data_IF_108573292392
#
_entry.id   IF_108573292392
#
_cell.length_a   1.000
_cell.length_b   1.000
_cell.length_c   1.000
_cell.angle_alpha   90.00
_cell.angle_beta   90.00
_cell.angle_gamma   90.00
#
_symmetry.space_group_name_H-M   'P 1'
#
loop_
_entity.id
_entity.type
_entity.pdbx_description
1 polymer ?
#
# COMPACT_ATOMS: atom_id res chain seq x y z
N UNK A 1 5.34 -19.73 5.92
CA UNK A 1 6.12 -17.60 5.04
C UNK A 1 6.16 -16.86 6.17
N UNK A 2 7.24 -16.04 7.03
CA UNK A 2 6.45 -15.43 7.40
C UNK A 2 7.35 -14.24 6.42
N UNK A 3 6.31 -12.57 6.23
CA UNK A 3 6.19 -11.72 5.44
C UNK A 3 7.06 -10.62 6.01
N UNK A 4 7.68 -10.68 7.53
CA UNK A 4 8.04 -9.60 8.00
C UNK A 4 7.40 -8.74 8.41
N UNK A 5 7.80 -7.17 9.12
CA UNK A 5 7.35 -6.17 9.20
C UNK A 5 7.34 -5.27 8.07
N UNK A 6 5.94 -4.64 7.55
CA UNK A 6 6.41 -3.33 7.26
C UNK A 6 5.21 -2.46 7.34
N UNK A 7 5.63 -1.03 6.81
CA UNK A 7 4.81 -0.05 6.91
C UNK A 7 4.96 0.23 5.42
N UNK A 8 3.36 1.04 5.15
CA UNK A 8 3.19 1.07 3.58
C UNK A 8 2.19 2.97 4.13
N UNK A 9 2.21 3.75 3.46
CA UNK A 9 1.59 4.84 2.90
C UNK A 9 1.30 5.57 4.30
N UNK A 10 0.73 6.10 5.08
CA UNK A 10 -0.11 6.85 6.40
C UNK A 10 -0.02 8.36 6.01
N UNK A 11 0.09 8.48 7.04
CA UNK A 11 0.24 10.30 7.41
C UNK A 11 1.11 10.79 8.60
N UNK A 12 1.57 11.62 8.09
CA UNK A 12 2.94 12.31 8.41
C UNK A 12 2.71 13.50 8.58
N UNK A 13 2.10 14.38 10.03
CA UNK A 13 2.33 15.66 9.85
C UNK A 13 1.18 16.54 8.89
N UNK A 14 -0.29 15.60 8.38
CA UNK A 14 -1.24 16.17 7.39
C UNK A 14 -1.05 15.76 6.18
N UNK A 15 0.19 15.29 5.96
CA UNK A 15 0.59 14.76 4.48
C UNK A 15 0.45 13.24 4.27
N UNK A 16 -0.54 12.73 3.22
CA UNK A 16 -0.19 11.51 3.06
C UNK A 16 0.87 11.01 2.39
N UNK A 17 1.38 9.74 2.95
CA UNK A 17 2.31 8.92 2.52
C UNK A 17 2.13 8.17 1.51
N UNK A 18 2.70 8.17 0.29
CA UNK A 18 3.27 6.39 -0.62
C UNK A 18 4.52 5.85 0.12
N UNK A 19 5.13 6.36 1.07
CA UNK A 19 6.54 5.43 1.55
C UNK A 19 6.31 4.05 1.69
N UNK A 20 7.26 3.51 1.14
CA UNK A 20 7.11 1.86 2.15
C UNK A 20 8.60 1.22 2.77
N UNK A 21 8.10 1.02 3.85
CA UNK A 21 9.17 0.55 4.16
C UNK A 21 9.46 -1.09 5.13
N UNK A 22 10.48 -1.57 5.03
CA UNK A 22 10.54 -3.21 5.69
C UNK A 22 11.50 -2.87 7.01
N UNK A 23 10.67 -3.55 7.81
CA UNK A 23 12.17 -4.02 8.50
C UNK A 23 12.87 -5.19 8.47
N UNK A 24 14.36 -4.41 8.94
CA UNK A 24 15.63 -5.56 8.64
C UNK A 24 15.74 -5.29 10.10
N UNK A 25 15.74 -7.28 10.49
CA UNK A 25 15.76 -7.64 11.77
C UNK A 25 17.42 -7.41 11.99
N UNK A 26 18.47 -7.64 11.18
CA UNK A 26 19.85 -7.72 11.90
C UNK A 26 20.44 -6.12 11.91
N UNK A 27 20.07 -5.21 11.39
CA UNK A 27 20.48 -3.75 11.24
C UNK A 27 19.76 -3.22 12.71
N UNK A 28 18.25 -3.80 12.66
CA UNK A 28 17.36 -3.32 13.68
C UNK A 28 16.54 -1.95 13.35
N UNK A 29 16.52 -1.86 11.91
CA UNK A 29 16.21 -0.36 11.08
C UNK A 29 15.15 -0.54 10.14
N UNK A 30 14.46 0.19 9.77
CA UNK A 30 13.64 0.51 8.62
C UNK A 30 14.54 0.46 7.41
N UNK A 31 13.63 -0.11 6.22
CA UNK A 31 14.80 0.55 5.11
C UNK A 31 13.64 0.57 4.02
N UNK A 32 13.91 1.98 3.80
CA UNK A 32 13.03 2.09 2.36
C UNK A 32 12.55 1.39 1.24
N UNK A 33 11.65 0.98 0.43
CA UNK A 33 11.71 0.49 -0.60
C UNK A 33 11.17 0.55 -1.59
N UNK A 34 9.99 0.08 -2.56
CA UNK A 34 9.53 0.72 -3.47
C UNK A 34 8.12 1.29 -3.16
N UNK A 35 8.14 2.53 -3.78
CA UNK A 35 6.63 3.48 -3.05
C UNK A 35 5.51 2.75 -3.57
N UNK A 36 3.95 3.39 -3.19
CA UNK A 36 2.81 3.05 -3.75
C UNK A 36 3.13 3.90 -4.61
N UNK A 37 1.87 3.91 -5.76
CA UNK A 37 1.60 4.64 -6.85
C UNK A 37 1.30 5.56 -6.31
N UNK A 38 0.50 5.47 -6.02
CA UNK A 38 0.14 7.07 -4.90
C UNK A 38 -0.08 7.04 -3.13
N UNK A 39 0.35 8.50 -2.98
CA UNK A 39 -0.09 8.34 -1.13
C UNK A 39 -1.21 8.09 -1.14
N UNK A 40 -1.17 6.99 0.18
CA UNK A 40 -2.57 6.63 0.71
C UNK A 40 -2.82 6.47 2.32
N UNK A 41 -3.40 6.56 2.85
CA UNK A 41 -4.37 6.61 4.16
C UNK A 41 -5.27 6.03 4.65
N UNK A 42 -5.68 5.42 5.46
CA UNK A 42 -7.18 4.77 5.86
C UNK A 42 -7.51 3.88 5.33
N UNK A 43 -6.67 3.17 5.08
CA UNK A 43 -7.00 2.14 4.19
C UNK A 43 -7.20 0.64 4.41
N UNK A 44 -7.65 -0.33 4.00
CA UNK A 44 -7.87 -1.82 4.45
C UNK A 44 -6.61 -2.34 3.93
N UNK A 45 -5.95 -3.28 4.96
CA UNK A 45 -4.81 -3.99 4.66
C UNK A 45 -4.78 -5.57 5.11
N UNK A 46 -4.96 -6.49 3.92
CA UNK A 46 -4.87 -7.95 4.26
C UNK A 46 -3.45 -8.77 3.58
N UNK A 47 -3.35 -9.84 4.11
CA UNK A 47 -2.07 -10.65 2.99
C UNK A 47 -2.15 -12.36 3.13
N UNK A 48 -2.30 -12.57 1.43
CA UNK A 48 -2.06 -13.73 1.01
C UNK A 48 -0.95 -13.95 0.54
N UNK A 49 -0.26 -14.83 0.95
CA UNK A 49 1.24 -15.49 0.08
C UNK A 49 1.89 -14.22 -0.05
N UNK A 50 2.54 -14.07 -1.07
CA UNK A 50 3.63 -12.53 -1.15
C UNK A 50 3.28 -11.30 -1.54
N UNK A 51 1.82 -11.75 -1.49
CA UNK A 51 1.40 -9.85 -1.42
C UNK A 51 0.71 -9.42 -0.48
N UNK A 52 0.93 -8.51 0.14
CA UNK A 52 -0.19 -7.15 0.62
C UNK A 52 -0.73 -6.52 -0.02
N UNK A 53 -2.41 -6.55 -0.01
CA UNK A 53 -3.49 -6.02 -0.51
C UNK A 53 -3.52 -4.85 0.17
N UNK A 54 -4.02 -4.01 -0.54
CA UNK A 54 -4.16 -2.63 0.36
C UNK A 54 -5.41 -1.97 -0.44
N UNK A 55 -6.64 -2.20 0.27
CA UNK A 55 -7.71 -1.90 -0.23
C UNK A 55 -8.36 -0.32 -0.16
N UNK A 56 -8.52 0.70 -0.96
CA UNK A 56 -9.39 2.21 -1.00
C UNK A 56 -8.18 2.42 -0.27
N UNK A 57 -8.65 3.16 0.78
CA UNK A 57 -8.43 4.02 1.02
C UNK A 57 -8.33 5.87 0.72
N UNK A 58 -7.55 7.04 1.52
CA UNK A 58 -7.70 8.30 0.76
C UNK A 58 -6.32 8.61 0.25
N UNK A 59 -6.45 9.39 -0.95
CA UNK A 59 -5.20 10.27 -1.93
C UNK A 59 -4.92 11.44 -1.08
N UNK A 60 -5.70 12.31 -1.20
CA UNK A 60 -4.87 13.54 -0.69
C UNK A 60 -6.16 13.79 0.87
N UNK A 61 -5.70 14.59 1.89
CA UNK A 61 -6.42 14.90 2.80
C UNK A 61 -7.05 16.67 2.42
N UNK A 62 -6.75 17.37 1.60
CA UNK A 62 -7.28 18.68 0.98
C UNK A 62 -8.48 19.28 1.91
N UNK A 63 -8.30 20.19 2.81
CA UNK A 63 -9.44 20.31 3.25
C UNK A 63 -11.00 21.08 2.72
N UNK A 64 -10.12 21.32 1.21
CA UNK A 64 -10.32 23.04 0.98
C UNK A 64 -11.74 22.15 0.01
N UNK A 65 -11.49 21.02 -1.20
CA UNK A 65 -11.99 20.61 -1.86
C UNK A 65 -13.02 18.77 -1.70
N UNK A 66 -12.43 18.26 -0.34
CA UNK A 66 -12.82 17.20 0.81
C UNK A 66 -11.57 16.00 0.20
N UNK A 67 -12.38 14.58 0.91
CA UNK A 67 -11.43 13.64 1.16
C UNK A 67 -11.40 12.92 -0.09
N UNK A 68 -10.63 12.88 -1.34
CA UNK A 68 -10.19 11.93 -2.32
C UNK A 68 -10.30 10.42 -1.96
N UNK A 69 -11.11 9.85 -1.79
CA UNK A 69 -10.88 8.26 -1.76
C UNK A 69 -10.92 7.67 -2.95
N UNK A 70 -9.87 6.34 -2.85
CA UNK A 70 -9.82 5.55 -3.96
C UNK A 70 -10.31 4.07 -3.79
N UNK A 71 -11.15 3.87 -5.01
CA UNK A 71 -12.31 2.64 -5.08
C UNK A 71 -11.40 2.05 -5.71
N UNK A 72 -10.33 1.44 -5.66
CA UNK A 72 -9.78 0.54 -6.12
C UNK A 72 -8.82 -0.14 -5.28
N UNK A 73 -8.32 -1.82 -5.70
CA UNK A 73 -6.93 -2.19 -4.56
C UNK A 73 -6.02 -2.38 -5.35
N UNK A 74 -4.72 -2.72 -5.10
CA UNK A 74 -3.56 -2.92 -5.35
C UNK A 74 -3.24 -4.29 -4.38
N UNK A 75 -2.28 -5.12 -5.07
CA UNK A 75 -1.10 -5.90 -4.67
C UNK A 75 -0.18 -5.51 -4.46
N UNK A 76 0.77 -5.24 -3.34
CA UNK A 76 2.46 -4.95 -2.92
C UNK A 76 2.82 -6.73 -2.95
N UNK A 77 3.75 -6.67 -4.02
CA UNK A 77 4.60 -8.34 -4.06
C UNK A 77 5.84 -7.80 -3.13
N UNK A 78 5.61 -9.03 -1.91
CA UNK A 78 7.38 -8.12 -1.26
C UNK A 78 8.12 -8.94 -1.61
N UNK A 79 8.57 -9.91 -2.77
CA UNK A 79 9.44 -10.77 -2.90
C UNK A 79 9.66 -10.13 -4.16
N UNK A 80 9.38 -9.80 -4.95
CA UNK A 80 9.91 -9.13 -6.39
C UNK A 80 9.62 -7.25 -5.75
N UNK A 81 9.04 -6.73 -5.17
CA UNK A 81 9.52 -5.46 -4.81
C UNK A 81 8.88 -4.49 -5.69
N UNK A 82 7.60 -5.05 -6.50
CA UNK A 82 6.69 -4.45 -7.23
C UNK A 82 5.09 -4.03 -6.66
N UNK A 83 4.70 -3.31 -7.19
CA UNK A 83 2.88 -3.41 -6.61
C UNK A 83 2.16 -3.09 -7.95
N UNK A 84 0.79 -4.01 -8.30
CA UNK A 84 0.09 -4.44 -9.26
C UNK A 84 -1.76 -3.83 -8.76
N UNK A 85 -1.88 -3.57 -9.56
CA UNK A 85 -3.55 -2.71 -9.36
C UNK A 85 -4.29 -4.39 -9.77
N UNK A 86 -5.14 -4.48 -9.05
CA UNK A 86 -6.24 -5.65 -9.29
C UNK A 86 -7.29 -4.50 -9.73
N UNK A 87 -7.90 -5.65 -10.91
CA UNK A 87 -8.93 -5.41 -11.52
C UNK A 87 -9.83 -6.07 -11.37
N UNK A 88 -11.13 -5.89 -11.49
CA UNK A 88 -12.31 -6.91 -11.59
C UNK A 88 -12.80 -6.62 -13.06
N UNK A 89 -13.06 -7.89 -13.84
CA UNK A 89 -13.22 -8.11 -15.19
C UNK A 89 -13.90 -9.18 -15.18
N UNK A 90 -14.82 -9.20 -15.37
CA UNK A 90 -16.34 -10.08 -15.90
C UNK A 90 -16.60 -11.08 -14.42
N UNK A 91 -16.32 -9.89 -13.11
CA UNK A 91 -17.01 -11.17 -12.31
C UNK A 91 -15.86 -11.43 -11.55
N UNK A 92 -14.36 -11.33 -11.70
CA UNK A 92 -12.73 -11.77 -11.65
C UNK A 92 -11.59 -10.90 -11.41
N UNK A 93 -11.02 -11.23 -10.57
CA UNK A 93 -10.48 -10.34 -9.94
C UNK A 93 -8.70 -11.01 -10.80
N UNK A 94 -7.91 -10.23 -11.53
CA UNK A 94 -6.93 -10.43 -12.54
C UNK A 94 -5.47 -9.33 -11.71
N UNK A 95 -4.58 -9.99 -11.96
CA UNK A 95 -3.11 -8.86 -12.22
C UNK A 95 -2.93 -8.37 -13.20
N UNK A 96 -2.56 -6.87 -13.35
CA UNK A 96 -1.37 -6.45 -14.27
C UNK A 96 -0.47 -6.03 -13.85
#
# INVERSE_FOLDING_TARGET
MYIGKWALGGRRAGTILSEVEKYNPVKQQWEQVRPLFFSRADFGAAVKGKCIYLVGGLLSSDAIDGAVTLGYVDCYDVVENIIRRVLFKDGCAQLH
#
